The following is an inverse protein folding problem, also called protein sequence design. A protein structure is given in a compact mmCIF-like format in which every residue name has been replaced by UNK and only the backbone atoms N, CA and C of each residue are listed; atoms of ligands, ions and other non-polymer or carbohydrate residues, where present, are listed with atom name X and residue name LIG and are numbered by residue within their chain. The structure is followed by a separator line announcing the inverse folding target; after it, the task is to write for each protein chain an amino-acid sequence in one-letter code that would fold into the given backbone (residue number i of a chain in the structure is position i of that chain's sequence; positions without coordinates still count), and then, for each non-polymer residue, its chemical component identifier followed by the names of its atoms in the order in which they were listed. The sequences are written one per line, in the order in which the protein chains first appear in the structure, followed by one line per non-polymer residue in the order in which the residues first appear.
data_IF_213515475405
#
_entry.id   IF_213515475405
#
_cell.length_a   1.000
_cell.length_b   1.000
_cell.length_c   1.000
_cell.angle_alpha   90.00
_cell.angle_beta   90.00
_cell.angle_gamma   90.00
#
_symmetry.space_group_name_H-M   'P 1'
#
loop_
_entity.id
_entity.type
_entity.pdbx_description
1 polymer ?
#
# COMPACT_ATOMS: atom_id res chain seq x y z
N UNK A 1 9.18 -20.80 -13.57
CA UNK A 1 9.44 -20.05 -13.36
C UNK A 1 9.53 -20.01 -11.42
N UNK A 2 10.54 -20.36 -10.17
CA UNK A 2 9.42 -19.89 -9.46
C UNK A 2 8.66 -18.61 -9.13
N UNK A 3 7.15 -18.85 -8.91
CA UNK A 3 6.40 -16.64 -8.46
C UNK A 3 7.21 -16.59 -7.65
N UNK A 4 8.06 -15.52 -7.89
CA UNK A 4 8.29 -14.06 -7.15
C UNK A 4 7.17 -13.78 -5.85
N UNK A 5 7.85 -14.28 -5.02
CA UNK A 5 6.49 -13.96 -3.74
C UNK A 5 6.87 -12.75 -3.39
N UNK A 6 5.52 -12.38 -3.31
CA UNK A 6 5.41 -10.67 -2.34
C UNK A 6 5.28 -10.66 -1.47
N UNK A 7 5.13 -12.12 -0.66
CA UNK A 7 4.98 -12.16 1.18
C UNK A 7 6.09 -11.30 1.91
N UNK A 8 5.56 -10.87 3.44
CA UNK A 8 6.16 -10.14 3.36
C UNK A 8 5.88 -8.56 3.99
N UNK A 9 7.36 -8.14 4.82
CA UNK A 9 6.54 -6.36 5.31
C UNK A 9 7.28 -5.95 4.09
N UNK A 10 6.86 -4.48 3.87
CA UNK A 10 7.17 -3.63 3.08
C UNK A 10 7.20 -2.34 3.54
N UNK A 11 7.61 -1.51 3.27
CA UNK A 11 8.14 -0.56 3.97
C UNK A 11 8.37 0.82 3.00
N UNK A 12 7.99 1.95 2.71
CA UNK A 12 8.37 2.96 2.23
C UNK A 12 7.09 4.27 2.18
N UNK A 13 6.94 4.43 1.05
CA UNK A 13 6.23 6.12 1.03
C UNK A 13 4.66 5.87 0.15
N UNK A 14 3.80 6.39 0.48
CA UNK A 14 2.66 6.71 -0.50
C UNK A 14 2.68 8.45 -0.59
N UNK A 15 2.83 8.48 -1.81
CA UNK A 15 3.12 10.06 -2.47
C UNK A 15 1.17 10.36 -2.65
N UNK A 16 0.89 11.70 -2.35
CA UNK A 16 -0.12 12.21 -2.77
C UNK A 16 0.12 13.00 -3.85
N UNK A 17 -0.74 13.68 -5.02
CA UNK A 17 -0.57 14.73 -6.11
C UNK A 17 -1.28 16.13 -4.70
N UNK A 18 -1.03 17.50 -5.38
CA UNK A 18 -1.24 18.77 -4.46
C UNK A 18 -2.69 18.46 -4.34
N UNK A 19 -2.53 19.30 -3.61
CA UNK A 19 -4.31 19.50 -2.86
C UNK A 19 -5.09 18.45 -1.68
N UNK A 20 -3.70 17.32 -1.53
CA UNK A 20 -3.76 16.75 -0.02
C UNK A 20 -3.72 17.19 1.22
N UNK A 21 -3.89 16.66 2.44
CA UNK A 21 -3.27 17.26 3.82
C UNK A 21 -1.75 17.20 3.36
N UNK A 22 -1.06 16.46 3.02
CA UNK A 22 0.61 16.30 2.68
C UNK A 22 0.62 15.45 1.68
N UNK A 23 2.25 15.56 1.00
CA UNK A 23 2.64 15.27 -0.30
C UNK A 23 3.10 13.52 -0.10
N UNK A 24 3.54 14.00 1.02
CA UNK A 24 4.01 12.19 1.51
C UNK A 24 3.80 11.59 2.62
N UNK A 25 3.22 10.24 2.95
CA UNK A 25 3.18 9.47 4.10
C UNK A 25 3.63 8.23 3.95
N UNK A 26 4.56 7.95 5.68
CA UNK A 26 4.74 7.02 5.54
C UNK A 26 3.55 5.48 5.09
N UNK A 27 4.18 4.30 4.52
CA UNK A 27 3.53 3.45 3.94
C UNK A 27 4.02 1.87 4.38
N UNK A 28 3.29 1.46 4.97
CA UNK A 28 3.40 -0.47 5.24
C UNK A 28 3.05 -1.27 4.47
N UNK A 29 3.11 -2.44 4.35
CA UNK A 29 2.12 -3.34 3.74
C UNK A 29 2.73 -4.76 4.69
N UNK A 30 2.14 -5.43 5.35
CA UNK A 30 1.95 -7.03 5.76
C UNK A 30 1.09 -7.96 4.26
N UNK A 31 1.96 -8.65 4.11
CA UNK A 31 1.48 -9.57 2.80
C UNK A 31 1.69 -10.81 3.10
N UNK A 32 0.39 -11.21 2.83
CA UNK A 32 0.14 -12.95 3.01
C UNK A 32 -0.05 -13.34 1.74
N UNK A 33 0.52 -13.98 1.21
CA UNK A 33 0.23 -14.95 -0.43
C UNK A 33 -0.45 -15.91 -0.50
N UNK A 34 -0.85 -16.48 -1.26
CA UNK A 34 -1.47 -17.70 -1.40
C UNK A 34 -1.98 -17.97 -2.86
N UNK A 35 -0.72 -18.33 -3.85
CA UNK A 35 -0.75 -18.32 -5.28
C UNK A 35 -1.10 -17.27 -5.87
N UNK A 36 -2.17 -17.07 -6.72
CA UNK A 36 -2.76 -16.04 -7.77
C UNK A 36 -2.95 -15.04 -6.72
N UNK A 37 -3.26 -15.13 -5.48
CA UNK A 37 -4.06 -14.12 -4.28
C UNK A 37 -3.12 -14.03 -3.43
N UNK A 38 -3.28 -12.89 -2.74
CA UNK A 38 -2.80 -12.24 -1.32
C UNK A 38 -3.71 -11.16 -0.94
N UNK A 39 -3.76 -11.35 0.74
CA UNK A 39 -4.05 -10.56 2.03
C UNK A 39 -3.16 -9.82 2.69
N UNK A 40 -3.48 -8.89 3.59
CA UNK A 40 -2.95 -8.43 4.67
C UNK A 40 -3.65 -7.34 5.30
N UNK A 41 -2.61 -6.59 5.56
CA UNK A 41 -2.67 -5.37 6.76
C UNK A 41 -1.73 -4.04 6.09
N UNK A 42 -2.24 -3.13 5.46
CA UNK A 42 -2.20 -1.59 5.02
C UNK A 42 -1.78 -0.94 6.22
N UNK A 43 -0.47 0.05 6.12
CA UNK A 43 -0.50 0.98 7.48
C UNK A 43 0.10 2.15 7.30
N UNK A 44 -0.91 3.60 7.12
CA UNK A 44 -0.66 4.64 6.60
C UNK A 44 -0.33 5.67 7.53
N UNK A 45 0.77 6.84 7.63
CA UNK A 45 1.08 7.55 8.86
C UNK A 45 1.53 8.86 8.46
N UNK A 46 0.90 9.29 9.30
CA UNK A 46 1.43 11.06 8.60
C UNK A 46 1.52 11.42 10.44
N UNK A 47 2.89 11.70 11.10
CA UNK A 47 3.08 12.03 12.42
C UNK A 47 2.17 11.53 13.67
N UNK A 48 0.93 12.25 13.82
CA UNK A 48 -0.13 11.72 15.16
C UNK A 48 -1.23 10.91 14.58
N UNK A 49 -1.20 10.80 12.70
CA UNK A 49 -2.34 10.41 12.29
C UNK A 49 -1.81 8.97 11.46
N UNK A 50 -2.51 7.96 11.85
CA UNK A 50 -2.32 6.67 11.83
C UNK A 50 -3.75 6.00 11.46
N UNK A 51 -3.75 4.72 10.51
CA UNK A 51 -4.66 4.18 10.45
C UNK A 51 -3.93 2.94 9.31
N UNK A 52 -4.65 1.48 10.21
CA UNK A 52 -4.38 0.20 9.71
C UNK A 52 -5.50 -0.22 9.07
N UNK A 53 -5.57 -0.69 7.73
CA UNK A 53 -6.57 -1.28 7.01
C UNK A 53 -6.47 -2.52 6.52
N UNK A 54 -7.28 -3.46 6.38
CA UNK A 54 -7.19 -4.73 5.87
C UNK A 54 -7.06 -4.33 4.09
N UNK A 55 -6.44 -5.41 3.00
CA UNK A 55 -6.84 -5.52 1.94
C UNK A 55 -6.95 -6.73 1.43
N UNK A 56 -6.99 -7.05 0.18
CA UNK A 56 -7.18 -8.54 -0.46
C UNK A 56 -6.27 -7.89 -2.00
N UNK A 57 -5.85 -8.34 -2.38
CA UNK A 57 -4.86 -8.49 -3.58
C UNK A 57 -4.84 -10.03 -4.31
N UNK A 58 -4.64 -9.41 -5.64
CA UNK A 58 -4.88 -10.48 -7.21
C UNK A 58 -3.80 -9.88 -8.00
N UNK A 59 -2.88 -11.26 -8.28
CA UNK A 59 -2.08 -11.14 -9.01
C UNK A 59 -2.35 -11.14 -10.71
N UNK A 60 -1.71 -10.28 -11.40
CA UNK A 60 -2.17 -9.60 -12.60
C UNK A 60 -0.88 -9.97 -13.69
N UNK A 61 -0.76 -9.67 -14.87
CA UNK A 61 0.24 -10.35 -15.34
C UNK A 61 1.86 -9.45 -15.65
N UNK A 62 2.42 -10.57 -15.95
CA UNK A 62 4.01 -9.50 -15.99
C UNK A 62 4.61 -8.69 -14.50
N UNK A 63 4.14 -9.60 -13.37
CA UNK A 63 4.61 -8.83 -11.83
C UNK A 63 3.57 -8.14 -11.32
N UNK A 64 2.64 -7.57 -11.64
CA UNK A 64 1.61 -6.87 -11.26
C UNK A 64 0.99 -7.42 -10.74
N UNK A 65 0.87 -6.49 -9.27
CA UNK A 65 -0.69 -6.90 -8.34
C UNK A 65 -1.65 -5.76 -8.19
N UNK A 66 -3.09 -6.09 -8.06
CA UNK A 66 -4.12 -5.21 -7.99
C UNK A 66 -4.66 -5.55 -6.48
N UNK A 67 -4.25 -4.55 -5.75
CA UNK A 67 -4.96 -4.59 -4.25
C UNK A 67 -6.00 -3.50 -3.63
N UNK A 68 -7.08 -4.01 -2.81
CA UNK A 68 -7.95 -3.25 -2.63
C UNK A 68 -7.77 -3.21 -0.97
N UNK A 69 -8.23 -1.95 -0.40
CA UNK A 69 -8.34 -1.75 0.96
C UNK A 69 -9.93 -2.23 0.86
N UNK A 70 -10.56 -3.12 2.35
CA UNK A 70 -11.49 -2.66 2.73
C UNK A 70 -12.02 -2.85 3.81
N UNK A 71 -11.66 -2.61 5.07
CA UNK A 71 -12.15 -2.59 6.46
C UNK A 71 -10.76 -1.80 7.08
N UNK A 72 -10.78 -0.61 7.75
CA UNK A 72 -10.16 -0.03 8.66
C UNK A 72 -9.98 -1.13 10.26
N UNK A 73 -9.22 -1.66 10.47
CA UNK A 73 -8.49 -2.11 11.89
C UNK A 73 -8.46 -1.39 13.23
N UNK A 74 -7.93 -0.14 12.84
CA UNK A 74 -7.41 0.66 13.94
C UNK A 74 -7.10 2.29 13.18
N UNK A 75 -7.41 3.04 13.71
CA UNK A 75 -6.77 4.67 13.02
C UNK A 75 -7.03 5.75 14.77
N UNK A 76 -6.41 6.97 14.32
CA UNK A 76 -6.39 7.57 15.02
C UNK A 76 -6.10 8.92 14.24
N UNK A 77 -7.04 9.92 14.14
CA UNK A 77 -6.78 10.71 13.92
C UNK A 77 -7.90 11.89 13.96
N UNK A 78 -7.73 13.46 13.47
CA UNK A 78 -8.67 14.03 13.87
C UNK A 78 -10.00 14.04 13.64
N UNK A 79 -11.36 14.24 14.42
CA UNK A 79 -12.70 13.95 13.52
C UNK A 79 -13.23 14.85 12.26
N UNK A 80 -12.36 15.59 11.94
CA UNK A 80 -12.90 16.36 10.86
C UNK A 80 -12.17 16.02 9.56
N UNK A 81 -11.32 14.56 9.43
CA UNK A 81 -10.26 13.92 8.71
C UNK A 81 -11.30 13.03 8.64
N UNK A 82 -11.38 12.67 7.01
CA UNK A 82 -11.90 10.90 6.18
C UNK A 82 -10.96 10.43 5.94
N UNK A 83 -10.99 9.05 6.15
CA UNK A 83 -10.00 7.97 5.82
C UNK A 83 -10.28 7.08 4.08
N UNK A 84 -9.33 7.09 3.66
CA UNK A 84 -9.29 7.05 2.21
C UNK A 84 -9.33 5.60 2.04
N UNK A 85 -10.47 4.81 1.15
CA UNK A 85 -9.80 3.56 0.97
C UNK A 85 -9.49 3.67 -0.24
N UNK A 86 -7.97 2.84 -0.08
CA UNK A 86 -7.21 2.85 -1.35
C UNK A 86 -7.27 1.72 -2.57
N UNK A 87 -7.17 1.40 -3.75
CA UNK A 87 -6.94 0.58 -4.67
C UNK A 87 -5.56 0.95 -5.41
N UNK A 88 -4.49 -0.04 -5.31
CA UNK A 88 -3.38 0.64 -6.13
C UNK A 88 -2.90 -0.98 -7.12
N UNK A 89 -2.08 -0.73 -8.01
CA UNK A 89 -1.27 -1.36 -9.02
C UNK A 89 -0.20 -1.56 -9.07
N UNK A 90 0.24 -2.66 -8.11
CA UNK A 90 1.98 -2.12 -7.77
C UNK A 90 2.57 -3.75 -8.90
N UNK A 91 3.82 -3.04 -8.96
CA UNK A 91 4.99 -3.65 -9.86
C UNK A 91 5.85 -4.30 -8.69
N UNK A 92 5.99 -5.49 -9.37
CA UNK A 92 7.49 -5.70 -8.10
C UNK A 92 8.49 -5.85 -9.30
N UNK A 93 9.39 -5.23 -8.55
CA UNK A 93 11.09 -4.82 -9.60
C UNK A 93 12.04 -5.21 -8.81
N UNK A 94 13.29 -5.52 -9.31
CA UNK A 94 14.56 -5.48 -8.41
C UNK A 94 15.29 -4.43 -8.44
N UNK A 95 15.63 -3.66 -7.53
CA UNK A 95 16.71 -2.33 -7.93
C UNK A 95 18.15 -2.96 -8.33
N UNK A 96 19.35 -2.56 -8.51
CA UNK A 96 20.57 -3.16 -8.85
C UNK A 96 21.69 -3.21 -7.92
N UNK A 97 20.77 -2.95 -6.61
CA UNK A 97 21.46 -3.86 -5.42
C UNK A 97 20.58 -5.11 -4.65
N UNK A 98 20.24 -5.81 -5.49
CA UNK A 98 19.13 -6.53 -5.11
C UNK A 98 18.18 -6.53 -4.56
N UNK A 99 17.78 -5.39 -4.29
CA UNK A 99 16.57 -5.40 -3.02
C UNK A 99 15.06 -5.18 -4.15
N UNK A 100 14.23 -5.84 -3.59
CA UNK A 100 12.80 -6.18 -4.09
C UNK A 100 12.15 -4.52 -3.71
N UNK A 101 11.30 -3.83 -4.45
CA UNK A 101 10.37 -2.70 -4.52
C UNK A 101 9.10 -2.98 -5.05
N UNK A 102 8.37 -2.62 -4.50
CA UNK A 102 6.79 -2.84 -5.10
C UNK A 102 6.92 -1.32 -5.27
N UNK A 103 5.69 -0.98 -6.62
CA UNK A 103 6.05 0.28 -7.01
C UNK A 103 4.56 0.30 -8.02
N UNK A 104 3.94 1.46 -8.06
CA UNK A 104 3.14 1.81 -8.86
C UNK A 104 1.73 3.00 -8.84
N UNK A 105 1.29 3.22 -8.91
CA UNK A 105 -0.32 3.99 -8.92
C UNK A 105 -1.04 3.93 -7.78
N UNK A 106 -1.85 4.90 -6.54
CA UNK A 106 -3.04 4.60 -5.93
C UNK A 106 -3.94 5.58 -6.47
N UNK A 107 -5.01 4.72 -6.48
CA UNK A 107 -6.29 6.30 -6.20
C UNK A 107 -7.80 5.55 -5.05
N UNK A 108 -8.25 6.37 -4.92
CA UNK A 108 -9.39 5.92 -3.65
C UNK A 108 -10.57 6.88 -3.41
N UNK A 109 -11.24 6.18 -3.18
CA UNK A 109 -12.05 6.95 -2.39
C UNK A 109 -12.97 6.89 -0.76
N UNK A 110 -13.20 8.39 -0.46
CA UNK A 110 -13.56 8.51 0.76
C UNK A 110 -15.53 8.33 1.04
N UNK A 111 -15.83 8.88 2.36
CA UNK A 111 -17.38 8.91 2.10
C UNK A 111 -17.59 10.11 1.26
N UNK A 112 -16.78 11.65 1.30
CA UNK A 112 -16.84 12.83 0.53
C UNK A 112 -16.82 12.38 -0.95
N UNK A 113 -16.03 11.48 -1.15
CA UNK A 113 -16.11 11.48 -2.34
C UNK A 113 -14.61 10.63 -3.25
N UNK A 114 -14.10 11.41 -4.35
CA UNK A 114 -12.66 10.59 -4.84
C UNK A 114 -11.92 11.22 -4.00
N UNK A 115 -10.55 10.23 -3.67
CA UNK A 115 -9.44 11.23 -2.99
C UNK A 115 -8.84 11.20 -4.48
N UNK A 116 -7.26 12.34 -3.64
CA UNK A 116 -6.64 12.31 -4.97
C UNK A 116 -5.43 11.63 -5.33
N UNK A 117 -5.32 11.08 -6.44
CA UNK A 117 -4.67 10.16 -6.74
C UNK A 117 -2.85 10.36 -6.14
N UNK A 118 -1.84 9.02 -6.48
CA UNK A 118 -0.46 9.49 -6.70
C UNK A 118 -0.08 7.84 -6.74
N UNK A 119 1.41 7.93 -5.69
CA UNK A 119 2.11 6.90 -5.89
C UNK A 119 2.50 6.04 -4.60
N UNK A 120 2.90 4.94 -5.07
CA UNK A 120 3.00 4.01 -3.77
C UNK A 120 4.92 3.62 -4.35
N UNK A 121 5.66 3.71 -3.34
CA UNK A 121 7.26 3.17 -3.64
C UNK A 121 7.52 2.33 -2.17
N UNK A 122 7.76 1.41 -2.09
CA UNK A 122 7.97 0.24 -1.18
C UNK A 122 9.29 -0.62 -1.73
N UNK A 123 9.78 -0.74 0.02
CA UNK A 123 10.97 -1.57 -0.61
C UNK A 123 11.12 -3.06 0.64
N UNK A 124 10.94 -4.21 0.11
CA UNK A 124 10.76 -5.06 1.01
C UNK A 124 11.85 -5.01 2.39
N UNK A 125 11.58 -4.98 3.38
CA UNK A 125 12.24 -5.21 4.73
C UNK A 125 13.13 -6.48 4.96
N UNK A 126 14.12 -6.26 5.09
CA UNK A 126 14.74 -7.83 5.46
C UNK A 126 14.47 -7.71 7.21
N UNK A 127 13.37 -7.24 7.63
CA UNK A 127 12.98 -7.90 8.92
C UNK A 127 12.75 -9.21 9.09
N UNK A 128 13.92 -10.11 9.78
CA UNK A 128 13.44 -11.52 10.35
C UNK A 128 12.82 -11.28 11.65
N UNK A 129 11.29 -11.62 11.16
CA UNK A 129 10.80 -12.06 12.39
C UNK A 129 10.87 -13.04 13.12
#
# INVERSE_FOLDING_TARGET
MPEDSISGVWVGSLYQQEGGIADEFYFLLEINQQGLYAEGISRVGLEDIQAAITFVATRELAGHWAFTEREITSSRAPDNLEWCYKQYHLKLKYASDGSMILTGPWWGRSKSGACIPGTIILKKSKTRA
#
